data_IF_943325008290
#
_entry.id   IF_943325008290
#
_cell.length_a   1.000
_cell.length_b   1.000
_cell.length_c   1.000
_cell.angle_alpha   90.00
_cell.angle_beta   90.00
_cell.angle_gamma   90.00
#
_symmetry.space_group_name_H-M   'P 1'
#
loop_
_entity.id
_entity.type
_entity.pdbx_description
1 polymer ?
2 non-polymer ?
#
# COMPACT_ATOMS: atom_id res chain seq x y z
N UNK A 1 15.25 -10.09 -4.63
CA UNK A 1 16.14 -8.93 -4.73
C UNK A 1 15.84 -8.07 -3.54
N UNK A 2 16.74 -7.15 -3.22
CA UNK A 2 16.34 -6.20 -2.20
C UNK A 2 15.96 -4.91 -2.92
N UNK A 3 14.92 -4.26 -2.43
CA UNK A 3 14.37 -3.10 -3.11
C UNK A 3 14.35 -1.94 -2.12
N UNK A 4 14.92 -0.80 -2.49
CA UNK A 4 14.80 0.38 -1.64
C UNK A 4 13.63 1.22 -2.16
N UNK A 5 13.11 2.13 -1.34
CA UNK A 5 11.80 2.72 -1.67
C UNK A 5 11.85 4.14 -2.22
N UNK A 6 12.97 4.41 -2.89
CA UNK A 6 13.08 5.72 -3.52
C UNK A 6 12.27 5.82 -4.76
N UNK A 7 11.91 4.68 -5.28
CA UNK A 7 11.07 4.72 -6.47
C UNK A 7 9.93 3.75 -6.24
N UNK A 8 8.87 3.81 -7.07
CA UNK A 8 7.80 2.84 -6.85
C UNK A 8 8.32 1.43 -7.00
N UNK A 9 7.98 0.58 -6.05
CA UNK A 9 8.46 -0.81 -6.16
C UNK A 9 7.66 -1.60 -7.16
N UNK A 10 7.99 -1.36 -8.42
CA UNK A 10 7.29 -1.98 -9.57
C UNK A 10 7.92 -3.27 -10.02
N UNK A 11 7.08 -4.23 -10.40
CA UNK A 11 7.64 -5.51 -10.82
C UNK A 11 6.92 -6.05 -12.09
N UNK A 12 7.54 -6.97 -12.81
CA UNK A 12 6.79 -7.58 -13.93
C UNK A 12 6.03 -8.82 -13.48
N UNK A 13 4.78 -8.92 -13.91
CA UNK A 13 4.03 -10.13 -13.60
C UNK A 13 3.50 -10.76 -14.87
N UNK A 14 3.35 -12.06 -14.82
CA UNK A 14 2.64 -12.70 -15.93
C UNK A 14 1.41 -13.36 -15.38
N UNK A 15 0.28 -13.01 -15.95
CA UNK A 15 -0.99 -13.56 -15.49
C UNK A 15 -1.74 -13.85 -16.76
N UNK A 16 -2.29 -15.04 -16.84
CA UNK A 16 -3.19 -15.34 -17.96
C UNK A 16 -2.62 -15.05 -19.34
N UNK A 17 -1.35 -15.38 -19.45
CA UNK A 17 -0.70 -15.17 -20.72
C UNK A 17 -0.22 -13.75 -21.00
N UNK A 18 -0.68 -12.78 -20.21
CA UNK A 18 -0.32 -11.39 -20.46
C UNK A 18 0.78 -10.91 -19.51
N UNK A 19 1.55 -9.95 -19.98
CA UNK A 19 2.60 -9.42 -19.14
C UNK A 19 2.20 -8.06 -18.63
N UNK A 20 2.32 -7.83 -17.33
CA UNK A 20 2.01 -6.51 -16.76
C UNK A 20 3.06 -6.01 -15.80
N UNK A 21 2.85 -4.80 -15.30
CA UNK A 21 3.66 -4.34 -14.19
C UNK A 21 2.74 -4.06 -13.05
N UNK A 22 3.27 -4.21 -11.86
CA UNK A 22 2.40 -4.11 -10.70
C UNK A 22 3.25 -3.68 -9.55
N UNK A 23 2.59 -3.11 -8.59
CA UNK A 23 3.26 -2.42 -7.50
C UNK A 23 3.28 -3.39 -6.35
N UNK A 24 4.42 -3.54 -5.69
CA UNK A 24 4.37 -4.42 -4.53
C UNK A 24 3.84 -3.63 -3.35
N UNK A 25 2.78 -4.13 -2.74
CA UNK A 25 2.07 -3.25 -1.82
C UNK A 25 1.80 -3.91 -0.48
N UNK A 26 2.63 -3.57 0.49
CA UNK A 26 2.47 -4.17 1.81
C UNK A 26 1.24 -3.76 2.58
N UNK A 27 0.63 -2.67 2.10
CA UNK A 27 -0.53 -2.20 2.84
C UNK A 27 -1.85 -2.75 2.29
N UNK A 28 -1.76 -3.52 1.21
CA UNK A 28 -2.95 -4.09 0.62
C UNK A 28 -3.15 -5.51 1.09
N UNK A 29 -4.34 -5.80 1.56
CA UNK A 29 -4.54 -7.21 1.93
C UNK A 29 -4.67 -8.12 0.74
N UNK A 30 -5.20 -7.56 -0.33
CA UNK A 30 -5.58 -8.28 -1.54
C UNK A 30 -4.82 -7.75 -2.71
N UNK A 31 -4.78 -8.57 -3.74
CA UNK A 31 -4.26 -8.18 -5.05
C UNK A 31 -5.37 -7.72 -5.96
N UNK A 32 -5.17 -6.59 -6.61
CA UNK A 32 -6.22 -6.13 -7.49
C UNK A 32 -5.61 -5.57 -8.73
N UNK A 33 -6.19 -5.96 -9.84
CA UNK A 33 -5.61 -5.66 -11.13
C UNK A 33 -6.64 -4.89 -11.90
N UNK A 34 -6.20 -4.06 -12.82
CA UNK A 34 -7.20 -3.40 -13.63
C UNK A 34 -7.78 -4.44 -14.57
N UNK A 35 -8.85 -4.04 -15.24
CA UNK A 35 -9.62 -4.95 -16.07
C UNK A 35 -8.75 -5.58 -17.14
N UNK A 36 -8.90 -6.89 -17.22
CA UNK A 36 -8.14 -7.66 -18.17
C UNK A 36 -8.97 -8.91 -18.35
N UNK A 37 -8.75 -9.65 -19.44
CA UNK A 37 -9.66 -10.79 -19.60
C UNK A 37 -9.13 -11.93 -18.82
N UNK A 38 -9.92 -12.45 -17.92
CA UNK A 38 -9.43 -13.67 -17.31
C UNK A 38 -10.45 -14.72 -17.72
N UNK A 39 -10.01 -15.96 -17.92
CA UNK A 39 -11.02 -16.99 -18.16
C UNK A 39 -11.58 -17.47 -16.85
N UNK A 40 -12.80 -17.99 -16.94
CA UNK A 40 -13.29 -18.69 -15.76
C UNK A 40 -14.48 -18.02 -15.14
N UNK A 41 -14.76 -18.49 -13.95
CA UNK A 41 -15.88 -17.92 -13.18
C UNK A 41 -15.30 -16.95 -12.20
N UNK A 42 -16.15 -16.06 -11.75
CA UNK A 42 -15.70 -15.06 -10.81
C UNK A 42 -16.89 -14.71 -9.98
N UNK A 43 -16.65 -14.21 -8.78
CA UNK A 43 -17.81 -13.71 -8.04
C UNK A 43 -17.64 -12.22 -7.72
N UNK A 44 -18.71 -11.44 -7.74
CA UNK A 44 -18.56 -10.04 -7.34
C UNK A 44 -18.13 -9.91 -5.90
N UNK A 45 -17.35 -8.86 -5.65
CA UNK A 45 -16.89 -8.54 -4.31
C UNK A 45 -16.79 -7.01 -4.34
N UNK A 46 -16.65 -6.36 -3.20
CA UNK A 46 -16.40 -4.91 -3.21
C UNK A 46 -15.25 -4.70 -2.26
N UNK A 47 -14.38 -3.76 -2.57
CA UNK A 47 -13.33 -3.54 -1.61
C UNK A 47 -13.29 -2.07 -1.29
N UNK A 48 -12.76 -1.75 -0.14
CA UNK A 48 -12.59 -0.34 0.20
C UNK A 48 -11.14 0.09 0.03
N UNK A 49 -10.98 1.36 -0.24
CA UNK A 49 -9.64 1.93 -0.27
C UNK A 49 -9.73 3.32 0.26
N UNK A 50 -8.67 4.08 0.07
CA UNK A 50 -8.85 5.50 0.34
C UNK A 50 -9.64 5.96 -0.82
N UNK A 51 -10.66 6.75 -0.58
CA UNK A 51 -11.43 7.21 -1.73
C UNK A 51 -12.84 6.66 -1.72
N UNK A 52 -13.01 5.48 -1.14
CA UNK A 52 -14.32 4.83 -1.19
C UNK A 52 -14.20 3.39 -1.62
N UNK A 53 -15.25 2.88 -2.24
CA UNK A 53 -15.27 1.45 -2.51
C UNK A 53 -15.34 1.20 -3.97
N UNK A 54 -14.77 0.09 -4.42
CA UNK A 54 -15.04 -0.32 -5.80
C UNK A 54 -15.65 -1.71 -5.87
N UNK A 55 -16.45 -1.92 -6.91
CA UNK A 55 -16.98 -3.26 -7.09
C UNK A 55 -15.98 -4.01 -7.92
N UNK A 56 -15.79 -5.25 -7.56
CA UNK A 56 -14.66 -5.92 -8.14
C UNK A 56 -15.14 -7.31 -8.44
N UNK A 57 -14.47 -7.98 -9.33
CA UNK A 57 -14.86 -9.36 -9.42
C UNK A 57 -13.69 -10.21 -9.04
N UNK A 58 -14.01 -11.23 -8.29
CA UNK A 58 -13.02 -12.08 -7.67
C UNK A 58 -12.79 -13.36 -8.45
N UNK A 59 -11.52 -13.66 -8.73
CA UNK A 59 -11.15 -14.95 -9.33
C UNK A 59 -10.30 -15.69 -8.35
N UNK A 60 -10.52 -16.98 -8.20
CA UNK A 60 -9.68 -17.68 -7.24
C UNK A 60 -8.81 -18.65 -7.98
N UNK A 61 -7.79 -19.13 -7.29
CA UNK A 61 -6.86 -20.06 -7.93
C UNK A 61 -6.15 -19.58 -9.20
N UNK A 62 -5.89 -18.28 -9.30
CA UNK A 62 -5.18 -17.77 -10.48
C UNK A 62 -3.69 -17.84 -10.27
N UNK A 63 -3.03 -18.41 -11.26
CA UNK A 63 -1.58 -18.53 -11.27
C UNK A 63 -0.99 -17.20 -11.66
N UNK A 64 0.03 -16.76 -10.94
CA UNK A 64 0.69 -15.51 -11.33
C UNK A 64 2.16 -15.77 -11.26
N UNK A 65 2.92 -15.26 -12.22
CA UNK A 65 4.36 -15.21 -11.99
C UNK A 65 4.74 -13.81 -11.67
N UNK A 66 5.56 -13.64 -10.65
CA UNK A 66 5.89 -12.30 -10.17
C UNK A 66 7.37 -12.30 -10.06
N UNK A 67 8.04 -11.47 -10.87
CA UNK A 67 9.45 -11.83 -11.15
C UNK A 67 9.48 -13.28 -11.68
N UNK A 68 10.40 -14.15 -11.27
CA UNK A 68 10.22 -15.51 -11.79
C UNK A 68 9.25 -16.37 -10.99
N UNK A 69 8.78 -15.79 -9.91
CA UNK A 69 8.28 -16.65 -8.83
C UNK A 69 6.87 -17.00 -9.19
N UNK A 70 6.48 -18.26 -9.04
CA UNK A 70 5.07 -18.54 -9.32
C UNK A 70 4.29 -18.60 -8.01
N UNK A 71 3.03 -18.26 -8.10
CA UNK A 71 2.17 -18.38 -6.94
C UNK A 71 0.81 -18.57 -7.55
N UNK A 72 -0.15 -18.97 -6.71
CA UNK A 72 -1.55 -19.09 -7.12
C UNK A 72 -2.36 -18.47 -6.02
N UNK A 73 -3.38 -17.70 -6.40
CA UNK A 73 -4.25 -17.21 -5.35
C UNK A 73 -5.47 -16.50 -5.89
N UNK A 74 -5.97 -15.61 -5.08
CA UNK A 74 -7.14 -14.84 -5.47
C UNK A 74 -6.68 -13.53 -6.04
N UNK A 75 -7.27 -13.16 -7.18
CA UNK A 75 -7.01 -11.84 -7.71
C UNK A 75 -8.33 -11.19 -7.96
N UNK A 76 -8.35 -9.90 -7.68
CA UNK A 76 -9.56 -9.13 -7.86
C UNK A 76 -9.30 -8.27 -9.07
N UNK A 77 -10.20 -8.28 -10.03
CA UNK A 77 -9.97 -7.51 -11.26
C UNK A 77 -11.00 -6.42 -11.22
N UNK A 78 -10.59 -5.19 -11.49
CA UNK A 78 -11.51 -4.11 -11.19
C UNK A 78 -10.99 -2.78 -11.67
N UNK A 79 -11.78 -1.73 -11.43
CA UNK A 79 -11.33 -0.38 -11.82
C UNK A 79 -10.36 0.30 -10.81
N UNK A 80 -9.20 -0.28 -10.68
CA UNK A 80 -8.16 0.38 -9.91
C UNK A 80 -7.35 1.23 -10.87
N UNK A 81 -6.72 2.30 -10.39
CA UNK A 81 -5.70 2.98 -11.22
C UNK A 81 -4.43 2.17 -11.48
N UNK A 82 -4.09 1.29 -10.53
CA UNK A 82 -2.77 0.66 -10.64
C UNK A 82 -2.90 -0.75 -10.16
N UNK A 83 -2.05 -1.59 -10.72
CA UNK A 83 -2.17 -3.00 -10.40
C UNK A 83 -1.37 -3.23 -9.14
N UNK A 84 -2.00 -3.84 -8.16
CA UNK A 84 -1.41 -3.88 -6.83
C UNK A 84 -1.27 -5.36 -6.50
N UNK A 85 -0.06 -5.78 -6.06
CA UNK A 85 0.14 -7.10 -5.46
C UNK A 85 0.15 -6.95 -3.94
N UNK A 86 -0.82 -7.64 -3.36
CA UNK A 86 -1.08 -7.46 -1.93
C UNK A 86 -0.58 -8.63 -1.13
N UNK A 87 -0.83 -8.52 0.17
CA UNK A 87 -0.19 -9.45 1.08
C UNK A 87 -0.54 -10.91 0.85
N UNK A 88 -1.73 -11.15 0.32
CA UNK A 88 -1.99 -12.55 -0.02
C UNK A 88 -0.97 -13.21 -0.94
N UNK A 89 -0.42 -12.44 -1.87
CA UNK A 89 0.56 -13.06 -2.75
C UNK A 89 1.97 -12.81 -2.26
N UNK A 90 2.12 -11.71 -1.54
CA UNK A 90 3.49 -11.39 -1.09
C UNK A 90 4.03 -12.41 -0.12
N UNK A 91 3.10 -13.01 0.63
CA UNK A 91 3.54 -14.10 1.51
C UNK A 91 4.07 -15.31 0.79
N UNK A 92 3.52 -15.53 -0.41
CA UNK A 92 3.91 -16.70 -1.18
C UNK A 92 5.22 -16.53 -1.90
N UNK A 93 5.51 -15.31 -2.28
CA UNK A 93 6.84 -15.17 -2.85
C UNK A 93 7.93 -14.89 -1.83
N UNK A 94 7.52 -14.93 -0.57
CA UNK A 94 8.45 -14.80 0.54
C UNK A 94 8.91 -13.40 0.83
N UNK A 95 8.04 -12.47 0.54
CA UNK A 95 8.49 -11.09 0.64
C UNK A 95 8.50 -10.62 2.09
N UNK A 96 9.49 -9.82 2.45
CA UNK A 96 9.67 -9.38 3.84
C UNK A 96 9.91 -7.88 3.85
N UNK A 97 9.56 -7.29 4.96
CA UNK A 97 9.83 -5.86 5.05
C UNK A 97 10.86 -5.69 6.12
N UNK A 98 11.82 -4.83 5.87
CA UNK A 98 12.99 -4.81 6.71
C UNK A 98 13.42 -3.39 6.99
N UNK A 99 13.64 -3.14 8.25
CA UNK A 99 14.28 -1.90 8.71
C UNK A 99 14.86 -2.32 10.05
N UNK B 1 13.80 -3.91 12.13
CA UNK B 1 13.60 -5.35 12.36
C UNK B 1 13.04 -5.89 11.06
N UNK B 2 12.65 -7.15 11.06
CA UNK B 2 12.11 -7.74 9.85
C UNK B 2 10.66 -8.06 10.13
N UNK B 3 9.81 -7.77 9.18
CA UNK B 3 8.38 -7.95 9.39
C UNK B 3 7.96 -8.87 8.26
N UNK B 4 7.23 -9.93 8.60
CA UNK B 4 6.72 -10.71 7.49
C UNK B 4 5.30 -10.25 7.25
N UNK B 5 4.70 -10.73 6.16
CA UNK B 5 3.43 -10.12 5.76
C UNK B 5 2.21 -11.00 5.98
N UNK B 6 2.37 -11.93 6.93
CA UNK B 6 1.21 -12.73 7.35
C UNK B 6 0.18 -11.95 8.12
N UNK B 7 0.60 -10.89 8.78
CA UNK B 7 -0.38 -9.99 9.35
C UNK B 7 -0.05 -8.61 8.82
N UNK B 8 -0.98 -7.66 9.00
CA UNK B 8 -0.75 -6.29 8.53
C UNK B 8 0.39 -5.67 9.29
N UNK B 9 1.30 -4.97 8.57
CA UNK B 9 2.50 -4.46 9.25
C UNK B 9 2.22 -3.12 9.93
N UNK B 10 1.77 -3.24 11.15
CA UNK B 10 1.46 -2.03 11.90
C UNK B 10 2.64 -1.63 12.74
N UNK B 11 2.82 -0.34 12.95
CA UNK B 11 3.83 0.14 13.90
C UNK B 11 3.21 1.21 14.77
N UNK B 12 3.78 1.45 15.95
CA UNK B 12 3.39 2.66 16.67
C UNK B 12 4.18 3.88 16.20
N UNK B 13 3.41 4.94 16.04
CA UNK B 13 4.02 6.23 15.80
C UNK B 13 3.67 7.22 16.92
N UNK B 14 4.55 8.18 17.10
CA UNK B 14 4.22 9.31 17.96
C UNK B 14 4.25 10.52 17.06
N UNK B 15 3.12 11.21 17.03
CA UNK B 15 2.93 12.30 16.07
C UNK B 15 2.15 13.36 16.82
N UNK B 16 2.62 14.59 16.77
CA UNK B 16 1.89 15.61 17.55
C UNK B 16 1.63 15.34 19.05
N UNK B 17 2.56 14.65 19.67
CA UNK B 17 2.38 14.34 21.10
C UNK B 17 1.33 13.26 21.36
N UNK B 18 0.88 12.61 20.29
CA UNK B 18 -0.19 11.62 20.42
C UNK B 18 0.38 10.31 19.94
N UNK B 19 -0.19 9.20 20.39
CA UNK B 19 0.39 7.92 19.98
C UNK B 19 -0.61 7.25 19.11
N UNK B 20 -0.18 6.74 17.96
CA UNK B 20 -1.10 6.07 17.01
C UNK B 20 -0.49 4.80 16.49
N UNK B 21 -1.30 3.98 15.83
CA UNK B 21 -0.71 2.88 15.07
C UNK B 21 -0.88 3.19 13.61
N UNK B 22 0.04 2.75 12.80
CA UNK B 22 -0.12 2.93 11.36
C UNK B 22 0.48 1.77 10.57
N UNK B 23 0.10 1.76 9.33
CA UNK B 23 0.42 0.65 8.43
C UNK B 23 1.62 1.03 7.58
N UNK B 24 2.61 0.15 7.55
CA UNK B 24 3.73 0.40 6.66
C UNK B 24 3.37 0.05 5.25
N UNK B 25 3.44 1.06 4.39
CA UNK B 25 2.75 0.87 3.12
C UNK B 25 3.64 1.20 1.94
N UNK B 26 4.22 0.18 1.35
CA UNK B 26 5.09 0.43 0.20
C UNK B 26 4.41 0.93 -1.07
N UNK B 27 3.10 0.75 -1.12
CA UNK B 27 2.46 1.18 -2.35
C UNK B 27 2.09 2.63 -2.36
N UNK B 28 2.21 3.28 -1.20
CA UNK B 28 1.67 4.62 -1.05
C UNK B 28 2.79 5.60 -1.21
N UNK B 29 2.54 6.62 -2.02
CA UNK B 29 3.67 7.53 -2.14
C UNK B 29 3.77 8.48 -0.98
N UNK B 30 2.61 8.73 -0.37
CA UNK B 30 2.50 9.75 0.67
C UNK B 30 2.11 9.09 1.96
N UNK B 31 2.33 9.82 3.06
CA UNK B 31 1.82 9.44 4.37
C UNK B 31 0.49 10.09 4.58
N UNK B 32 -0.52 9.30 4.91
CA UNK B 32 -1.84 9.86 5.10
C UNK B 32 -2.38 9.35 6.39
N UNK B 33 -2.81 10.26 7.25
CA UNK B 33 -3.30 9.91 8.58
C UNK B 33 -4.68 10.44 8.78
N UNK B 34 -5.35 9.82 9.71
CA UNK B 34 -6.73 10.18 9.98
C UNK B 34 -6.82 11.56 10.61
N UNK B 35 -8.04 12.05 10.78
CA UNK B 35 -8.15 13.41 11.31
C UNK B 35 -7.55 13.54 12.70
N UNK B 36 -6.73 14.53 12.91
CA UNK B 36 -6.22 14.69 14.28
C UNK B 36 -5.72 16.09 14.39
N UNK B 37 -5.38 16.48 15.61
CA UNK B 37 -4.84 17.82 15.83
C UNK B 37 -3.35 17.82 15.65
N UNK B 38 -2.90 18.54 14.62
CA UNK B 38 -1.51 18.96 14.50
C UNK B 38 -1.52 20.47 14.60
N UNK B 39 -0.45 21.04 15.15
CA UNK B 39 -0.41 22.50 15.17
C UNK B 39 0.01 23.00 13.81
N UNK B 40 -0.35 24.24 13.53
CA UNK B 40 0.30 24.91 12.41
C UNK B 40 -0.58 25.05 11.19
N UNK B 41 0.02 25.59 10.14
CA UNK B 41 -0.83 25.73 8.98
C UNK B 41 -0.41 24.79 7.88
N UNK B 42 -1.28 24.72 6.90
CA UNK B 42 -1.36 23.57 6.04
C UNK B 42 -2.01 24.01 4.76
N UNK B 43 -1.75 23.26 3.72
CA UNK B 43 -2.41 23.63 2.47
C UNK B 43 -3.41 22.52 2.13
N UNK B 44 -4.52 22.83 1.43
CA UNK B 44 -5.34 21.73 0.91
C UNK B 44 -4.75 21.13 -0.35
N UNK B 45 -5.02 19.83 -0.49
CA UNK B 45 -4.62 19.04 -1.65
C UNK B 45 -5.66 17.93 -1.76
N UNK B 46 -5.64 17.19 -2.84
CA UNK B 46 -6.51 16.03 -2.94
C UNK B 46 -5.65 14.88 -3.33
N UNK B 47 -6.00 13.68 -2.92
CA UNK B 47 -5.19 12.54 -3.37
C UNK B 47 -6.10 11.47 -3.89
N UNK B 48 -5.53 10.66 -4.74
CA UNK B 48 -6.31 9.60 -5.37
C UNK B 48 -5.91 8.29 -4.76
N UNK B 49 -6.93 7.48 -4.59
CA UNK B 49 -6.80 6.16 -4.05
C UNK B 49 -7.67 5.26 -4.89
N UNK B 50 -8.14 4.21 -4.25
CA UNK B 50 -9.01 3.31 -4.96
C UNK B 50 -10.40 3.72 -4.54
N UNK B 51 -11.31 3.79 -5.49
CA UNK B 51 -12.59 4.35 -5.05
C UNK B 51 -12.70 5.83 -5.33
N UNK B 52 -11.54 6.47 -5.47
CA UNK B 52 -11.58 7.87 -5.90
C UNK B 52 -10.58 8.71 -5.16
N UNK B 53 -11.01 9.90 -4.82
CA UNK B 53 -10.08 10.91 -4.36
C UNK B 53 -10.59 11.54 -3.08
N UNK B 54 -9.67 11.92 -2.22
CA UNK B 54 -10.11 12.60 -1.00
C UNK B 54 -9.39 13.92 -0.88
N UNK B 55 -9.98 14.85 -0.15
CA UNK B 55 -9.23 16.07 0.09
C UNK B 55 -8.59 15.99 1.46
N UNK B 56 -7.37 16.51 1.54
CA UNK B 56 -6.61 16.36 2.77
C UNK B 56 -5.98 17.69 3.06
N UNK B 57 -5.33 17.77 4.20
CA UNK B 57 -4.54 18.94 4.53
C UNK B 57 -3.11 18.53 4.54
N UNK B 58 -2.30 19.31 3.88
CA UNK B 58 -0.89 19.02 3.86
C UNK B 58 -0.13 19.76 4.94
N UNK B 59 0.56 19.03 5.81
CA UNK B 59 1.52 19.72 6.69
C UNK B 59 2.93 19.37 6.27
N UNK B 60 3.81 20.33 6.39
CA UNK B 60 5.17 20.09 5.96
C UNK B 60 5.97 20.12 7.21
N UNK B 61 7.16 19.55 7.15
CA UNK B 61 8.08 19.70 8.27
C UNK B 61 7.56 19.21 9.61
N UNK B 62 6.85 18.08 9.55
CA UNK B 62 6.37 17.47 10.79
C UNK B 62 7.25 16.31 11.29
N UNK B 63 7.54 16.33 12.59
CA UNK B 63 8.28 15.28 13.27
C UNK B 63 7.40 14.10 13.60
N UNK B 64 7.88 12.95 13.22
CA UNK B 64 7.15 11.75 13.59
C UNK B 64 8.14 10.74 14.09
N UNK B 65 7.74 9.99 15.09
CA UNK B 65 8.61 8.90 15.51
C UNK B 65 7.96 7.59 15.20
N UNK B 66 8.58 6.84 14.31
CA UNK B 66 7.97 5.65 13.75
C UNK B 66 8.75 4.50 14.29
N UNK B 67 8.10 3.72 15.15
CA UNK B 67 8.84 2.65 15.84
C UNK B 67 10.15 3.10 16.54
N UNK B 68 10.18 4.39 16.93
CA UNK B 68 11.39 4.83 17.62
C UNK B 68 12.39 5.56 16.75
N UNK B 69 12.10 5.57 15.46
CA UNK B 69 13.02 6.30 14.60
C UNK B 69 12.35 7.63 14.39
N UNK B 70 13.10 8.71 14.40
CA UNK B 70 12.48 10.00 14.13
C UNK B 70 12.58 10.33 12.66
N UNK B 71 11.60 11.05 12.15
CA UNK B 71 11.64 11.47 10.76
C UNK B 71 10.96 12.82 10.68
N UNK B 72 11.29 13.60 9.65
CA UNK B 72 10.54 14.84 9.41
C UNK B 72 10.00 14.81 8.00
N UNK B 73 8.73 15.10 7.84
CA UNK B 73 8.24 15.12 6.48
C UNK B 73 6.88 15.74 6.36
N UNK B 74 6.40 15.70 5.13
CA UNK B 74 5.01 16.00 4.89
C UNK B 74 4.14 14.84 5.32
N UNK B 75 3.10 15.17 6.08
CA UNK B 75 2.07 14.23 6.47
C UNK B 75 0.83 14.84 5.90
N UNK B 76 -0.07 14.02 5.37
CA UNK B 76 -1.36 14.56 4.93
C UNK B 76 -2.38 14.11 5.93
N UNK B 77 -3.28 15.00 6.29
CA UNK B 77 -4.26 14.56 7.27
C UNK B 77 -5.61 14.58 6.61
N UNK B 78 -6.40 13.56 6.85
CA UNK B 78 -7.69 13.61 6.21
C UNK B 78 -8.46 12.35 6.44
N UNK B 79 -9.53 12.24 5.66
CA UNK B 79 -10.49 11.15 5.85
C UNK B 79 -10.02 9.83 5.32
N UNK B 80 -8.93 9.32 5.87
CA UNK B 80 -8.63 7.96 5.49
C UNK B 80 -9.23 7.11 6.56
N UNK B 81 -9.58 5.87 6.21
CA UNK B 81 -10.01 4.99 7.28
C UNK B 81 -8.87 4.30 8.03
N UNK B 82 -7.62 4.46 7.56
CA UNK B 82 -6.52 3.81 8.23
C UNK B 82 -5.33 4.71 8.12
N UNK B 83 -4.44 4.64 9.08
CA UNK B 83 -3.29 5.53 8.98
C UNK B 83 -2.24 4.84 8.17
N UNK B 84 -1.62 5.57 7.26
CA UNK B 84 -0.74 4.99 6.23
C UNK B 84 0.58 5.75 6.20
N UNK B 85 1.65 5.02 6.38
CA UNK B 85 2.99 5.62 6.23
C UNK B 85 3.58 5.17 4.92
N UNK B 86 3.69 6.13 4.00
CA UNK B 86 4.11 5.80 2.64
C UNK B 86 5.56 6.08 2.40
N UNK B 87 5.93 5.98 1.16
CA UNK B 87 7.35 6.03 0.80
C UNK B 87 8.15 7.25 1.18
N UNK B 88 7.47 8.38 1.30
CA UNK B 88 8.24 9.55 1.76
C UNK B 88 8.81 9.46 3.16
N UNK B 89 8.19 8.69 4.06
CA UNK B 89 8.86 8.50 5.34
C UNK B 89 9.60 7.18 5.45
N UNK B 90 9.09 6.20 4.71
CA UNK B 90 9.73 4.87 4.70
C UNK B 90 11.17 4.87 4.27
N UNK B 91 11.40 5.77 3.36
CA UNK B 91 12.74 6.04 2.89
C UNK B 91 13.65 6.65 3.97
N UNK B 92 13.09 7.47 4.85
CA UNK B 92 13.94 8.13 5.85
C UNK B 92 14.35 7.23 6.98
N UNK B 93 13.54 6.20 7.19
CA UNK B 93 13.94 5.20 8.19
C UNK B 93 14.61 3.96 7.61
N UNK B 94 14.96 4.02 6.33
CA UNK B 94 15.77 2.94 5.77
C UNK B 94 15.05 1.61 5.57
N UNK B 95 13.76 1.73 5.41
CA UNK B 95 13.01 0.51 5.14
C UNK B 95 13.28 -0.07 3.75
N UNK B 96 13.54 -1.38 3.70
CA UNK B 96 13.70 -2.10 2.43
C UNK B 96 12.69 -3.22 2.27
N UNK B 97 12.48 -3.53 1.02
CA UNK B 97 11.60 -4.67 0.76
C UNK B 97 12.51 -5.77 0.27
N UNK B 98 12.25 -6.99 0.66
CA UNK B 98 13.04 -8.04 0.03
C UNK B 98 12.38 -9.39 -0.04
N UNK B 99 12.81 -10.09 -1.08
CA UNK B 99 12.33 -11.41 -1.51
C UNK B 99 13.41 -11.96 -2.43
X LIG C 1 -5.21 2.50 -1.48
X LIG C 1 -6.26 2.99 -1.86
X LIG C 1 -4.07 3.19 -1.75
X LIG C 1 -4.20 4.62 -2.10
X LIG C 1 -2.74 2.56 -1.99
X LIG C 1 -2.08 1.86 -0.84
X LIG C 1 -0.75 1.65 -1.27
X LIG C 1 -2.79 0.55 -0.52
X LIG C 1 -2.09 -0.20 0.44
X LIG C 1 -4.16 0.80 0.08
X LIG C 1 -6.47 0.51 -0.85
X LIG C 1 -5.23 1.30 -0.82
X LIG C 1 -3.23 5.57 -1.45
X LIG C 1 -2.96 5.51 -0.07
X LIG C 1 -2.03 6.40 0.52
X LIG C 1 -1.39 7.35 -0.29
X LIG C 1 -1.68 7.41 -1.67
X LIG C 1 -0.99 8.34 -2.49
X LIG C 1 -2.59 6.53 -2.26
X LIG C 1 -2.78 1.78 -3.32
X LIG C 1 -2.96 2.70 -4.50
X LIG C 1 -4.18 2.73 -5.18
X LIG C 1 -4.38 3.63 -6.26
X LIG C 1 -3.32 4.48 -6.66
X LIG C 1 -2.07 4.45 -5.97
X LIG C 1 -1.89 3.56 -4.89
X LIG C 1 -4.18 1.60 1.41
X LIG C 1 -5.40 1.28 2.23
X LIG C 1 -5.44 0.07 2.96
X LIG C 1 -6.61 -0.29 3.66
X LIG C 1 -7.75 0.56 3.63
X LIG C 1 -7.70 1.78 2.92
X LIG C 1 -6.53 2.14 2.22
X LIG C 1 -6.39 -0.96 -1.19
X LIG C 1 -7.09 -1.86 -0.38
X LIG C 1 -7.01 -3.24 -0.69
X LIG C 1 -7.65 -4.19 0.15
X LIG C 1 -6.27 -3.70 -1.80
X LIG C 1 -5.59 -2.79 -2.64
X LIG C 1 -5.65 -1.41 -2.32
#
# INVERSE_FOLDING_TARGET
>A
PQVTLWQRPLVTIKIGGQLKEALLDTGADDTVLEEMSLPGRWKPKMIGGIGGFIKVRQYDQILIEICGHKAIGTVLVGPTPVNVIGRNLLTQIGCTLNF
>B
PQVTLWQRPLVTIKIGGQLKEALLDTGADDTVLEEMSLPGRWKPKMIGGIGGFIKVRQYDQILIEICGHKAIGTVLVGPTPVNVIGRNLLTQIGCTLNF
>C hetero
1 DMQ C1 O1 N2 C2 C3 C4 O4 C5 O5 C6 C7 N7 C20 C21 C22 C23 C28 N29 C29 C31 C32 C33 C34 C35 C36 C37 C61 C62 C63 C64 C65 C66 C67 C70 C71 C72 N79 C77 C78 C79
#
